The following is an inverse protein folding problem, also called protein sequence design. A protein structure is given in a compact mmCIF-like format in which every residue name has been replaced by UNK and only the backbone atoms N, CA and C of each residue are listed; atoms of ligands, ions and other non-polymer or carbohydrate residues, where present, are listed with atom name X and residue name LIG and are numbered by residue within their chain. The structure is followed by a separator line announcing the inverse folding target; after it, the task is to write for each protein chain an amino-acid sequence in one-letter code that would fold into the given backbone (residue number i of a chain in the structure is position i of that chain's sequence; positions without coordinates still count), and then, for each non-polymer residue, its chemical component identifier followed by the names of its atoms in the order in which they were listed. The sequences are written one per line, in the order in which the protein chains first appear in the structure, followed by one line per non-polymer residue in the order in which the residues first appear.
data_IF_178408813836
#
_entry.id   IF_178408813836
#
_cell.length_a   1.000
_cell.length_b   1.000
_cell.length_c   1.000
_cell.angle_alpha   90.00
_cell.angle_beta   90.00
_cell.angle_gamma   90.00
#
_symmetry.space_group_name_H-M   'P 1'
#
loop_
_entity.id
_entity.type
_entity.pdbx_description
1 polymer ?
#
# COMPACT_ATOMS: atom_id res chain seq x y z
N UNK A 1 26.52 2.06 -16.39
CA UNK A 1 25.06 2.94 -16.30
C UNK A 1 24.36 2.68 -15.34
N UNK A 2 24.93 3.62 -14.14
CA UNK A 2 23.77 3.17 -12.87
C UNK A 2 22.85 4.39 -13.57
N UNK A 3 21.51 3.67 -13.15
CA UNK A 3 20.54 4.63 -13.34
C UNK A 3 19.89 5.12 -11.97
N UNK A 4 20.02 6.33 -12.15
CA UNK A 4 19.72 6.98 -10.91
C UNK A 4 18.46 7.26 -10.58
N UNK A 5 17.95 5.96 -9.90
CA UNK A 5 16.59 6.24 -9.23
C UNK A 5 16.02 7.17 -8.83
N UNK A 6 17.20 8.45 -7.80
CA UNK A 6 16.97 9.45 -6.99
C UNK A 6 16.09 10.66 -7.67
N UNK A 7 16.23 10.09 -8.96
CA UNK A 7 15.78 11.88 -9.72
C UNK A 7 13.95 11.37 -9.99
N UNK A 8 13.95 10.07 -10.44
CA UNK A 8 12.55 9.60 -10.50
C UNK A 8 11.46 9.36 -9.14
N UNK A 9 12.37 9.48 -8.40
CA UNK A 9 11.36 9.43 -6.80
C UNK A 9 10.98 10.88 -6.42
N UNK A 10 12.09 11.83 -7.08
CA UNK A 10 11.61 13.33 -6.07
C UNK A 10 10.33 14.53 -6.71
N UNK A 11 9.77 14.08 -7.85
CA UNK A 11 8.93 15.26 -8.83
C UNK A 11 7.55 14.55 -9.27
N UNK A 12 7.60 13.84 -10.12
CA UNK A 12 6.59 13.33 -10.60
C UNK A 12 5.63 11.87 -10.18
N UNK A 13 6.07 11.49 -9.71
CA UNK A 13 5.57 9.92 -8.92
C UNK A 13 4.90 10.06 -7.58
N UNK A 14 5.59 10.73 -7.22
CA UNK A 14 4.98 10.71 -5.59
C UNK A 14 4.01 12.18 -6.10
N UNK A 15 4.29 13.07 -6.63
CA UNK A 15 3.16 14.06 -6.28
C UNK A 15 1.52 13.55 -7.17
N UNK A 16 2.15 12.76 -8.37
CA UNK A 16 1.62 11.87 -9.11
C UNK A 16 0.29 10.95 -7.95
N UNK A 17 0.92 10.47 -7.52
CA UNK A 17 0.47 9.03 -6.42
C UNK A 17 0.05 9.85 -5.62
N UNK A 18 -0.18 11.04 -4.93
CA UNK A 18 -0.75 11.14 -3.67
C UNK A 18 -1.93 12.55 -3.37
N UNK A 19 -2.17 12.55 -4.99
CA UNK A 19 -3.65 13.53 -4.45
C UNK A 19 -4.41 13.69 -5.92
N UNK A 20 -3.43 13.89 -7.14
CA UNK A 20 -4.08 14.02 -8.24
C UNK A 20 -4.54 12.79 -8.73
N UNK A 21 -5.07 11.92 -9.21
CA UNK A 21 -5.75 10.58 -9.79
C UNK A 21 -5.14 10.38 -11.37
N UNK A 22 -4.34 9.86 -10.67
CA UNK A 22 -3.36 9.24 -12.14
C UNK A 22 -4.42 8.20 -12.98
N UNK A 23 -4.27 8.30 -13.96
CA UNK A 23 -4.85 7.00 -15.14
C UNK A 23 -4.16 5.37 -14.62
N UNK A 24 -3.52 5.27 -13.88
CA UNK A 24 -2.70 4.28 -13.35
C UNK A 24 -3.69 4.10 -11.71
N UNK A 25 -4.24 4.68 -10.98
CA UNK A 25 -5.47 4.43 -10.40
C UNK A 25 -6.88 4.20 -10.78
N UNK A 26 -7.04 5.18 -11.79
CA UNK A 26 -8.13 4.61 -12.89
C UNK A 26 -8.40 3.23 -13.22
N UNK A 27 -7.17 2.50 -13.71
CA UNK A 27 -6.88 1.22 -14.76
C UNK A 27 -7.08 0.03 -13.19
N UNK A 28 -6.04 0.62 -12.01
CA UNK A 28 -6.48 -0.43 -10.99
C UNK A 28 -7.81 -0.98 -10.69
N UNK A 29 -8.33 0.43 -9.96
CA UNK A 29 -9.90 0.32 -9.74
C UNK A 29 -10.62 -0.79 -10.73
N UNK A 30 -10.42 -0.61 -12.14
CA UNK A 30 -11.62 -0.99 -12.96
C UNK A 30 -10.60 -2.62 -13.15
N UNK A 31 -9.16 -2.28 -13.09
CA UNK A 31 -8.96 -3.66 -13.11
C UNK A 31 -9.37 -4.69 -12.35
N UNK A 32 -9.02 -4.30 -10.88
CA UNK A 32 -9.69 -5.02 -9.76
C UNK A 32 -11.33 -5.36 -10.21
N UNK A 33 -12.04 -4.20 -10.08
CA UNK A 33 -13.16 -4.67 -10.40
C UNK A 33 -13.81 -6.08 -11.94
N UNK A 34 -12.98 -5.78 -12.89
CA UNK A 34 -13.55 -6.92 -13.64
C UNK A 34 -12.74 -8.16 -13.27
N UNK A 35 -12.05 -8.19 -12.61
CA UNK A 35 -11.38 -9.30 -12.24
C UNK A 35 -12.71 -9.87 -10.79
N UNK A 36 -12.89 -9.19 -9.98
CA UNK A 36 -13.51 -9.37 -9.15
C UNK A 36 -14.78 -10.09 -9.47
N UNK A 37 -15.56 -9.33 -10.25
CA UNK A 37 -16.76 -9.72 -11.19
C UNK A 37 -17.02 -11.05 -12.14
N UNK A 38 -15.94 -11.23 -13.10
CA UNK A 38 -15.65 -12.68 -13.33
C UNK A 38 -14.60 -13.50 -12.69
N UNK A 39 -14.39 -13.39 -11.97
CA UNK A 39 -13.71 -14.44 -11.16
C UNK A 39 -14.71 -15.83 -10.48
N UNK A 40 -14.40 -17.18 -10.53
CA UNK A 40 -14.83 -18.34 -10.28
C UNK A 40 -15.70 -17.79 -9.01
N UNK A 41 -16.82 -18.09 -8.49
CA UNK A 41 -17.85 -17.78 -7.44
C UNK A 41 -16.96 -18.07 -6.05
N UNK A 42 -16.41 -19.30 -6.35
CA UNK A 42 -15.44 -20.56 -5.14
C UNK A 42 -14.20 -19.58 -5.07
N UNK A 43 -14.14 -18.41 -5.98
CA UNK A 43 -12.45 -18.12 -5.03
C UNK A 43 -12.28 -16.87 -4.46
N UNK A 44 -11.19 -16.70 -4.15
CA UNK A 44 -11.36 -15.02 -3.52
C UNK A 44 -10.45 -14.49 -3.92
N UNK A 45 -10.80 -13.33 -4.32
CA UNK A 45 -9.56 -12.10 -5.19
C UNK A 45 -8.13 -11.89 -4.03
N UNK A 46 -7.57 -11.35 -3.69
CA UNK A 46 -6.66 -11.47 -3.26
C UNK A 46 -5.68 -10.17 -3.75
N UNK A 47 -5.57 -8.80 -3.42
CA UNK A 47 -4.96 -7.81 -4.20
C UNK A 47 -3.28 -7.46 -3.27
N UNK A 48 -2.83 -7.67 -3.53
CA UNK A 48 -0.92 -6.63 -3.18
C UNK A 48 -0.65 -5.89 -3.92
N UNK A 49 0.60 -5.11 -3.37
CA UNK A 49 1.08 -4.63 -4.45
C UNK A 49 2.44 -3.71 -2.73
N UNK A 50 3.41 -3.28 -3.46
CA UNK A 50 4.42 -2.41 -2.93
C UNK A 50 4.81 -1.00 -3.24
N UNK A 51 4.76 0.25 -2.41
CA UNK A 51 4.83 1.49 -2.67
C UNK A 51 4.16 1.96 -3.51
N UNK A 52 4.12 2.68 -5.09
CA UNK A 52 2.96 3.12 -5.76
C UNK A 52 2.08 2.04 -6.08
N UNK A 53 2.54 1.03 -6.19
CA UNK A 53 1.97 -0.66 -6.45
C UNK A 53 1.40 -1.01 -5.24
N UNK A 54 1.22 -0.39 -3.69
CA UNK A 54 0.37 -0.66 -2.56
C UNK A 54 -0.16 0.34 -3.19
N UNK A 55 -0.38 1.55 -3.26
CA UNK A 55 -1.40 2.60 -3.53
C UNK A 55 -2.39 2.08 -4.25
N UNK A 56 -2.10 1.13 -5.64
CA UNK A 56 -2.96 0.87 -6.41
C UNK A 56 -3.71 0.26 -6.09
N UNK A 57 -2.89 -1.07 -5.27
CA UNK A 57 -3.65 -2.18 -5.01
C UNK A 57 -4.54 -1.93 -3.82
N UNK A 58 -4.30 -0.65 -2.70
CA UNK A 58 -5.15 -0.48 -2.01
C UNK A 58 -6.43 0.21 -2.36
N UNK A 59 -6.45 1.14 -3.56
CA UNK A 59 -7.81 1.39 -4.78
C UNK A 59 -8.37 0.56 -4.82
N UNK A 60 -7.73 -0.04 -5.76
CA UNK A 60 -8.53 -1.32 -6.19
C UNK A 60 -9.28 -2.27 -5.16
N UNK A 61 -8.65 -2.50 -4.18
CA UNK A 61 -9.10 -3.44 -2.75
C UNK A 61 -10.27 -2.73 -2.75
N UNK A 62 -10.34 -1.07 -2.26
CA UNK A 62 -11.48 -0.29 -1.64
C UNK A 62 -12.48 0.13 -2.08
N UNK A 63 -12.18 -0.11 -3.85
CA UNK A 63 -13.48 -0.10 -4.84
C UNK A 63 -14.64 -1.42 -4.40
N UNK A 64 -13.55 -2.82 -4.36
CA UNK A 64 -14.15 -3.90 -4.54
C UNK A 64 -14.44 -4.40 -3.02
N UNK A 65 -14.02 -3.98 -2.31
CA UNK A 65 -14.31 -5.06 -0.77
C UNK A 65 -13.51 -5.84 -0.51
N UNK A 66 -12.11 -6.16 -1.62
CA UNK A 66 -11.28 -7.56 -1.68
C UNK A 66 -10.45 -7.35 -0.43
N UNK A 67 -9.83 -8.53 -0.50
CA UNK A 67 -8.40 -8.82 0.71
C UNK A 67 -7.65 -8.15 0.10
N UNK A 68 -6.78 -7.10 0.79
CA UNK A 68 -5.46 -6.34 0.13
C UNK A 68 -4.30 -6.58 0.87
N UNK A 69 -3.49 -6.47 0.57
CA UNK A 69 -1.96 -6.57 1.15
C UNK A 69 -1.03 -5.71 0.96
N UNK A 70 -0.97 -4.39 1.39
CA UNK A 70 -0.14 -3.52 0.78
C UNK A 70 0.87 -2.96 1.52
N UNK A 71 2.26 -2.94 0.95
CA UNK A 71 3.53 -3.19 1.45
C UNK A 71 4.37 -1.79 1.52
N UNK A 72 4.58 -0.86 2.37
CA UNK A 72 5.09 0.89 2.47
C UNK A 72 4.47 1.53 1.33
N UNK A 73 3.03 1.49 1.53
CA UNK A 73 2.42 1.65 0.42
C UNK A 73 1.98 3.30 0.27
N UNK A 74 2.13 3.59 -0.54
CA UNK A 74 1.43 5.46 -0.98
C UNK A 74 0.05 5.19 -0.48
N UNK A 75 -0.18 6.52 0.71
CA UNK A 75 -1.48 7.00 0.69
C UNK A 75 -2.57 7.46 -0.59
N UNK A 76 -3.95 6.69 -0.49
CA UNK A 76 -4.54 7.06 -1.28
C UNK A 76 -5.34 8.15 -1.14
N UNK A 77 -5.76 9.19 -1.88
CA UNK A 77 -6.44 10.83 -1.82
C UNK A 77 -8.11 10.09 -1.82
N UNK A 78 -8.62 10.75 -0.97
CA UNK A 78 -10.42 10.31 -1.27
C UNK A 78 -11.12 11.03 -2.18
N UNK A 79 -10.58 11.91 -2.93
CA UNK A 79 -10.44 12.76 -4.17
C UNK A 79 -10.20 11.31 -5.29
N UNK A 80 -9.31 10.73 -5.27
CA UNK A 80 -9.20 9.50 -6.29
C UNK A 80 -10.78 8.48 -6.67
N UNK A 81 -10.84 7.92 -5.05
CA UNK A 81 -12.06 7.08 -5.02
C UNK A 81 -13.17 8.02 -5.72
N UNK A 82 -13.90 9.40 -5.34
CA UNK A 82 -15.05 10.32 -6.07
C UNK A 82 -15.20 9.99 -7.70
N UNK A 83 -13.54 10.51 -7.92
CA UNK A 83 -12.72 10.99 -9.24
C UNK A 83 -13.22 9.59 -9.63
N UNK A 84 -13.07 8.50 -9.39
CA UNK A 84 -13.29 7.63 -10.76
C UNK A 84 -14.35 6.43 -10.21
N UNK A 85 -15.48 7.19 -9.10
CA UNK A 85 -16.38 6.45 -9.41
C UNK A 85 -17.35 5.51 -8.41
N UNK A 86 -15.80 5.53 -7.04
CA UNK A 86 -16.78 5.03 -6.27
C UNK A 86 -16.77 5.81 -4.94
N UNK A 87 -18.15 5.12 -5.02
CA UNK A 87 -19.33 6.14 -4.29
C UNK A 87 -18.79 5.65 -2.79
N UNK A 88 -18.79 4.51 -2.07
CA UNK A 88 -18.23 4.07 -0.93
C UNK A 88 -17.18 2.89 -0.82
N UNK A 89 -15.70 3.82 -0.71
CA UNK A 89 -14.72 3.08 -0.73
C UNK A 89 -14.45 2.44 0.71
N UNK A 90 -14.53 1.07 0.28
CA UNK A 90 -14.19 0.02 1.77
C UNK A 90 -12.70 -0.69 1.98
N UNK A 91 -12.13 0.38 2.79
CA UNK A 91 -11.25 -0.14 3.33
C UNK A 91 -10.82 -1.05 4.78
N UNK A 92 -12.04 -2.00 4.95
CA UNK A 92 -11.98 -2.48 6.06
C UNK A 92 -11.39 -4.11 6.34
N UNK A 93 -10.59 -4.28 5.06
CA UNK A 93 -10.29 -5.06 4.49
C UNK A 93 -8.83 -5.18 3.61
N UNK A 94 -8.24 -4.17 3.77
CA UNK A 94 -7.25 -3.70 3.75
C UNK A 94 -5.79 -3.42 4.86
N UNK A 95 -5.02 -3.81 4.63
CA UNK A 95 -4.01 -3.95 5.38
C UNK A 95 -2.73 -3.99 4.67
N UNK A 96 -2.07 -2.58 5.66
CA UNK A 96 -1.00 -1.68 5.55
C UNK A 96 0.74 -2.28 6.25
N UNK A 97 1.37 -2.91 5.40
CA UNK A 97 2.80 -3.09 6.21
C UNK A 97 3.58 -2.24 5.98
N UNK A 98 4.06 -1.50 7.26
CA UNK A 98 5.58 -0.82 6.87
C UNK A 98 6.23 -0.87 8.24
N UNK A 99 7.49 -0.78 7.60
CA UNK A 99 8.34 -0.31 8.33
C UNK A 99 8.97 1.22 9.31
N UNK A 100 9.10 0.99 10.35
CA UNK A 100 9.68 2.11 11.80
C UNK A 100 10.57 2.97 10.92
N UNK A 101 11.05 2.89 9.45
CA UNK A 101 12.03 3.96 9.20
C UNK A 101 11.55 3.72 7.39
N UNK A 102 9.98 3.54 7.26
CA UNK A 102 10.03 3.94 5.46
C UNK A 102 9.46 5.39 5.46
N UNK A 103 9.98 6.11 4.63
CA UNK A 103 9.84 7.62 4.61
C UNK A 103 8.84 7.78 3.87
N UNK A 104 7.85 6.96 3.29
CA UNK A 104 6.54 7.39 2.88
C UNK A 104 5.67 7.63 4.13
N UNK A 105 5.76 6.58 5.06
CA UNK A 105 4.78 6.63 6.01
C UNK A 105 5.12 7.65 7.29
N UNK A 106 6.53 8.03 7.12
CA UNK A 106 6.88 8.79 8.20
C UNK A 106 6.68 10.59 7.46
N UNK A 107 6.72 10.45 6.13
CA UNK A 107 6.63 11.86 5.61
C UNK A 107 5.13 11.81 5.59
N UNK A 108 4.01 11.16 5.35
CA UNK A 108 2.64 11.10 5.63
C UNK A 108 1.90 11.01 7.00
N UNK A 109 2.65 11.09 8.03
CA UNK A 109 2.27 10.92 9.36
C UNK A 109 2.58 12.89 9.90
N UNK A 110 3.92 13.04 9.02
CA UNK A 110 4.56 14.64 9.48
C UNK A 110 4.12 15.38 8.45
N UNK A 111 3.59 15.46 7.59
CA UNK A 111 3.16 16.41 6.42
C UNK A 111 1.74 16.09 6.23
N UNK A 112 0.78 17.04 6.94
CA UNK A 112 -1.10 16.88 6.76
C UNK A 112 -1.19 17.15 5.28
N UNK A 113 -0.44 17.27 4.02
CA UNK A 113 -0.73 17.35 2.99
C UNK A 113 -0.63 15.90 2.22
N UNK A 114 -0.27 15.22 2.99
CA UNK A 114 0.12 13.85 2.53
C UNK A 114 -0.78 12.26 2.66
N UNK A 115 -1.65 12.08 2.01
CA UNK A 115 -3.08 11.14 3.03
C UNK A 115 -2.05 9.46 3.33
N UNK A 116 -2.33 9.16 4.55
CA UNK A 116 -1.89 7.75 4.90
C UNK A 116 -2.61 6.73 4.31
N UNK A 117 -1.59 5.78 4.36
CA UNK A 117 -1.82 4.86 3.77
C UNK A 117 -3.32 4.23 4.51
N UNK A 118 -4.17 3.63 3.82
CA UNK A 118 -5.86 3.30 4.45
C UNK A 118 -5.66 1.67 5.25
N UNK A 119 -6.49 1.32 5.60
CA UNK A 119 -7.05 0.13 6.21
C UNK A 119 -5.92 0.07 7.62
N UNK A 120 -6.20 -1.28 8.06
CA UNK A 120 -5.42 -1.54 9.46
C UNK A 120 -3.67 -1.03 8.92
N UNK A 121 -3.06 -0.98 9.81
CA UNK A 121 -2.19 -0.10 9.62
C UNK A 121 -0.96 -0.59 11.06
N UNK A 122 -0.21 -1.67 10.38
CA UNK A 122 0.99 -2.80 10.81
C UNK A 122 2.84 -1.88 10.35
N UNK A 123 3.14 -1.89 11.80
CA UNK A 123 4.13 -0.87 11.86
C UNK A 123 4.95 -2.01 12.17
N UNK A 124 5.88 -2.02 11.44
CA UNK A 124 7.18 -3.74 11.78
C UNK A 124 8.49 -2.85 11.98
N UNK A 125 9.20 -3.49 13.25
CA UNK A 125 10.73 -2.90 13.50
C UNK A 125 11.66 -3.64 12.75
N UNK A 126 12.19 -2.74 11.78
CA UNK A 126 13.60 -3.09 11.25
C UNK A 126 14.58 -3.17 12.31
N UNK A 127 15.82 -3.91 12.35
CA UNK A 127 16.51 -4.06 13.75
C UNK A 127 17.58 -3.37 12.77
N UNK A 128 18.24 -2.91 11.27
CA UNK A 128 19.37 -2.70 10.93
C UNK A 128 19.56 -1.31 10.86
N UNK A 129 20.65 -0.92 10.95
CA UNK A 129 21.29 0.48 10.82
C UNK A 129 19.98 1.24 10.19
N UNK A 130 19.63 3.02 10.50
CA UNK A 130 19.14 3.53 9.86
C UNK A 130 19.25 3.67 8.43
N UNK A 131 18.62 3.24 7.68
CA UNK A 131 18.87 4.02 5.95
C UNK A 131 17.54 4.57 5.92
N UNK A 132 17.13 5.50 5.32
CA UNK A 132 16.09 6.15 4.71
C UNK A 132 15.70 5.29 3.47
N UNK A 133 16.63 4.83 2.93
CA UNK A 133 15.90 4.29 1.44
C UNK A 133 16.24 2.86 1.63
N UNK A 134 16.48 2.17 2.74
CA UNK A 134 16.16 0.75 3.24
C UNK A 134 14.64 0.78 3.67
N UNK A 135 14.54 1.43 4.67
CA UNK A 135 13.19 1.37 5.16
C UNK A 135 12.09 1.18 4.82
N UNK A 136 11.90 1.41 3.45
CA UNK A 136 10.73 1.13 2.33
C UNK A 136 11.50 -0.02 1.45
N UNK A 137 12.30 -0.94 1.91
CA UNK A 137 12.86 -1.57 0.59
C UNK A 137 11.92 -2.97 1.06
N UNK A 138 11.41 -3.59 0.01
CA UNK A 138 10.53 -4.70 0.79
C UNK A 138 11.01 -6.31 1.12
N UNK A 139 12.29 -6.44 0.70
CA UNK A 139 12.99 -7.63 1.06
C UNK A 139 13.49 -7.83 2.53
N UNK A 140 13.83 -6.26 3.40
CA UNK A 140 14.06 -5.66 4.33
C UNK A 140 12.96 -5.88 5.13
N UNK A 141 11.78 -5.44 4.93
CA UNK A 141 10.17 -5.80 5.39
C UNK A 141 9.71 -7.05 5.40
N UNK A 142 9.80 -7.94 4.51
CA UNK A 142 9.65 -9.22 4.48
C UNK A 142 10.50 -9.65 6.19
N UNK A 143 12.00 -9.80 5.85
CA UNK A 143 12.87 -10.00 7.20
C UNK A 143 11.93 -9.77 8.42
N UNK A 144 11.42 -8.52 8.02
CA UNK A 144 11.04 -7.97 9.71
C UNK A 144 9.57 -8.80 10.23
N UNK A 145 9.04 -8.99 8.62
CA UNK A 145 7.63 -9.98 8.90
C UNK A 145 8.15 -11.27 9.68
N UNK A 146 9.05 -11.84 8.89
CA UNK A 146 9.29 -13.28 9.43
C UNK A 146 9.75 -13.24 10.77
N UNK A 147 10.84 -12.15 10.94
CA UNK A 147 11.33 -12.45 12.38
C UNK A 147 10.55 -12.06 13.65
N UNK A 148 9.28 -11.31 13.63
CA UNK A 148 8.40 -10.61 14.24
C UNK A 148 7.11 -12.32 14.37
N UNK A 149 7.34 -12.74 13.27
CA UNK A 149 6.22 -14.03 13.16
C UNK A 149 7.33 -15.19 13.95
N UNK A 150 8.01 -15.50 14.21
CA UNK A 150 9.00 -16.56 14.65
C UNK A 150 9.19 -15.89 16.37
N UNK A 151 9.26 -14.80 16.35
CA UNK A 151 8.80 -14.11 17.66
C UNK A 151 7.59 -14.41 18.35
N UNK A 152 6.78 -14.26 17.86
CA UNK A 152 5.20 -14.67 18.40
C UNK A 152 4.81 -16.48 18.68
N UNK A 153 5.63 -16.67 17.58
CA UNK A 153 5.38 -18.11 17.26
C UNK A 153 4.19 -18.32 16.59
N UNK A 154 3.35 -17.11 15.41
CA UNK A 154 2.58 -17.24 15.14
C UNK A 154 2.77 -16.23 13.69
N UNK A 155 1.92 -16.50 12.94
CA UNK A 155 1.86 -15.53 11.65
C UNK A 155 1.49 -14.43 12.16
N UNK A 156 1.86 -12.97 11.57
CA UNK A 156 1.46 -11.53 11.68
C UNK A 156 -0.06 -11.66 11.09
N UNK A 157 -0.82 -11.89 11.52
CA UNK A 157 -1.80 -11.56 11.24
C UNK A 157 -2.85 -9.91 11.54
N UNK A 158 -3.31 -9.22 10.16
CA UNK A 158 -4.24 -7.92 10.87
C UNK A 158 -5.26 -9.13 11.86
N UNK A 159 -5.19 -8.78 13.12
CA UNK A 159 -6.29 -8.78 13.76
C UNK A 159 -7.50 -8.50 13.88
N UNK A 160 -8.34 -9.65 13.34
CA UNK A 160 -9.70 -9.64 13.58
C UNK A 160 -9.88 -9.87 11.63
N UNK A 161 -10.24 -10.83 11.37
CA UNK A 161 -11.23 -11.34 10.24
C UNK A 161 -12.59 -10.80 10.88
#
# INVERSE_FOLDING_TARGET
LVHDWSKEWTDENIQQGVGMGSEQYKKSIKLAEKINRNKPKDKQLIITGHSLGGGLATAGGAATGCKTYAFCAAGVHPNTYEKYGVQHPDTSKVHTYYSNQDFLNMASNNLSLMPKAAGERIMLHTMDSFSFERGHDLPLLLKAIQAEEAELGRPIRANKL
#
